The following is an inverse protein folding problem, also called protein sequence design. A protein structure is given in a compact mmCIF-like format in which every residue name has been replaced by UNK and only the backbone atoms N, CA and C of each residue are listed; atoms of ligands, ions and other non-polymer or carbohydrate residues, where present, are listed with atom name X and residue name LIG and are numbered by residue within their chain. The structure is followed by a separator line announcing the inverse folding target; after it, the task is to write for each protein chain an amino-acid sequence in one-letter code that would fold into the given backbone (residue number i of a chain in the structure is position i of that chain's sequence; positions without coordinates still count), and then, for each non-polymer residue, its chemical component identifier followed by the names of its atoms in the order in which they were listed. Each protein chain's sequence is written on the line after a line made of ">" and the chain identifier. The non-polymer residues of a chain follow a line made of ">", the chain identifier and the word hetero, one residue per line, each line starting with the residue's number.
data_IF_018451716452
#
_entry.id   IF_018451716452
#
_cell.length_a   1.000
_cell.length_b   1.000
_cell.length_c   1.000
_cell.angle_alpha   90.00
_cell.angle_beta   90.00
_cell.angle_gamma   90.00
#
_symmetry.space_group_name_H-M   'P 1'
#
loop_
_entity.id
_entity.type
_entity.pdbx_description
1 polymer ?
#
# COMPACT_ATOMS: atom_id res chain seq x y z
N UNK A 2 -7.69 -14.37 9.07
CA UNK A 2 -6.53 -15.15 9.49
C UNK A 2 -5.37 -15.02 8.49
N UNK A 3 -5.48 -14.08 7.57
CA UNK A 3 -4.44 -13.86 6.58
C UNK A 3 -3.82 -12.46 6.69
N UNK A 4 -2.96 -12.23 7.69
CA UNK A 4 -2.28 -10.97 7.86
C UNK A 4 -0.97 -10.93 7.09
N UNK A 5 -0.91 -10.11 6.06
CA UNK A 5 0.27 -10.00 5.24
C UNK A 5 1.10 -8.81 5.71
N UNK A 6 2.35 -9.08 6.06
CA UNK A 6 3.24 -8.03 6.51
C UNK A 6 4.08 -7.53 5.33
N UNK A 7 3.70 -6.38 4.78
CA UNK A 7 4.42 -5.80 3.65
C UNK A 7 5.20 -4.57 4.09
N UNK A 8 6.14 -4.14 3.27
CA UNK A 8 6.97 -3.00 3.60
C UNK A 8 6.60 -1.81 2.73
N UNK A 9 6.20 -0.72 3.36
CA UNK A 9 5.84 0.49 2.64
C UNK A 9 6.79 1.62 3.01
N UNK A 10 7.53 2.11 2.02
CA UNK A 10 8.51 3.16 2.25
C UNK A 10 7.92 4.53 1.94
N UNK A 11 8.13 5.48 2.84
CA UNK A 11 7.65 6.84 2.65
C UNK A 11 8.56 7.57 1.67
N UNK A 12 8.19 7.51 0.38
CA UNK A 12 8.97 8.02 -0.76
C UNK A 12 10.48 7.73 -0.68
N UNK A 13 11.21 8.45 0.15
CA UNK A 13 12.65 8.30 0.23
C UNK A 13 13.08 7.98 1.67
N UNK A 14 12.17 8.20 2.60
CA UNK A 14 12.51 8.15 4.02
C UNK A 14 12.46 6.74 4.60
N UNK A 15 11.68 6.57 5.65
CA UNK A 15 11.66 5.31 6.39
C UNK A 15 10.79 4.27 5.68
N UNK A 16 11.24 3.03 5.75
CA UNK A 16 10.47 1.91 5.26
C UNK A 16 9.67 1.28 6.39
N UNK A 17 8.39 1.59 6.45
CA UNK A 17 7.54 1.13 7.53
C UNK A 17 6.81 -0.15 7.14
N UNK A 18 6.77 -1.11 8.04
CA UNK A 18 6.07 -2.35 7.80
C UNK A 18 4.59 -2.21 8.16
N UNK A 19 3.71 -2.51 7.21
CA UNK A 19 2.28 -2.33 7.41
C UNK A 19 1.56 -3.67 7.48
N UNK A 20 0.52 -3.71 8.31
CA UNK A 20 -0.26 -4.93 8.49
C UNK A 20 -1.48 -4.92 7.58
N UNK A 21 -1.33 -5.55 6.43
CA UNK A 21 -2.42 -5.64 5.47
C UNK A 21 -2.95 -7.07 5.43
N UNK A 22 -3.94 -7.31 4.58
CA UNK A 22 -4.51 -8.64 4.46
C UNK A 22 -4.79 -8.96 2.99
N UNK A 23 -5.03 -10.22 2.69
CA UNK A 23 -5.32 -10.63 1.32
C UNK A 23 -6.79 -10.33 1.00
N UNK A 24 -7.59 -10.24 2.05
CA UNK A 24 -8.98 -9.85 1.93
C UNK A 24 -9.12 -8.34 1.72
N UNK A 25 -8.04 -7.61 2.02
CA UNK A 25 -8.02 -6.17 1.85
C UNK A 25 -7.63 -5.83 0.42
N UNK A 26 -8.30 -4.84 -0.16
CA UNK A 26 -7.96 -4.37 -1.49
C UNK A 26 -6.90 -3.28 -1.40
N UNK A 27 -6.24 -2.97 -2.51
CA UNK A 27 -5.26 -1.89 -2.54
C UNK A 27 -5.95 -0.56 -2.25
N UNK A 28 -7.23 -0.49 -2.60
CA UNK A 28 -8.04 0.70 -2.33
C UNK A 28 -8.21 0.90 -0.83
N UNK A 29 -8.35 -0.19 -0.09
CA UNK A 29 -8.47 -0.12 1.36
C UNK A 29 -7.15 0.27 1.99
N UNK A 30 -6.05 -0.16 1.39
CA UNK A 30 -4.72 0.26 1.81
C UNK A 30 -4.58 1.77 1.65
N UNK A 31 -5.01 2.28 0.49
CA UNK A 31 -5.00 3.71 0.24
C UNK A 31 -5.86 4.43 1.27
N UNK A 32 -7.01 3.83 1.61
CA UNK A 32 -7.95 4.43 2.55
C UNK A 32 -7.36 4.50 3.96
N UNK A 33 -6.51 3.53 4.30
CA UNK A 33 -5.80 3.56 5.57
C UNK A 33 -4.89 4.78 5.60
N UNK A 34 -4.11 4.94 4.54
CA UNK A 34 -3.25 6.09 4.39
C UNK A 34 -4.09 7.36 4.31
N UNK A 35 -5.29 7.25 3.75
CA UNK A 35 -6.21 8.37 3.66
C UNK A 35 -6.66 8.83 5.05
N UNK A 36 -6.67 7.90 5.99
CA UNK A 36 -7.02 8.26 7.35
C UNK A 36 -5.92 9.03 8.04
N UNK A 37 -4.67 8.68 7.72
CA UNK A 37 -3.51 9.34 8.31
C UNK A 37 -3.01 10.51 7.44
N UNK A 38 -2.49 10.17 6.28
CA UNK A 38 -1.80 11.10 5.38
C UNK A 38 -2.73 11.54 4.24
N UNK A 39 -4.01 11.17 4.39
CA UNK A 39 -5.07 11.36 3.39
C UNK A 39 -5.18 12.72 2.67
N UNK A 40 -4.21 13.61 2.88
CA UNK A 40 -4.14 14.87 2.16
C UNK A 40 -4.31 14.67 0.65
N UNK A 41 -5.56 14.76 0.18
CA UNK A 41 -5.90 14.58 -1.24
C UNK A 41 -5.35 13.26 -1.79
N UNK A 42 -6.24 12.29 -1.98
CA UNK A 42 -5.85 10.93 -2.38
C UNK A 42 -5.33 10.88 -3.82
N UNK A 43 -5.09 12.04 -4.41
CA UNK A 43 -4.47 12.12 -5.72
C UNK A 43 -3.13 12.85 -5.64
N UNK A 44 -2.80 13.38 -4.45
CA UNK A 44 -1.48 13.94 -4.23
C UNK A 44 -0.57 12.88 -3.64
N UNK A 45 -1.15 11.98 -2.86
CA UNK A 45 -0.42 10.83 -2.37
C UNK A 45 -0.94 9.58 -3.06
N UNK A 46 -0.02 8.73 -3.49
CA UNK A 46 -0.39 7.54 -4.23
C UNK A 46 0.71 6.49 -4.10
N UNK A 47 0.31 5.26 -3.85
CA UNK A 47 1.27 4.19 -3.58
C UNK A 47 1.41 3.28 -4.79
N UNK A 48 2.65 3.00 -5.15
CA UNK A 48 2.96 2.16 -6.28
C UNK A 48 4.06 1.17 -5.90
N UNK A 49 3.95 -0.07 -6.36
CA UNK A 49 4.89 -1.10 -5.97
C UNK A 49 5.87 -1.43 -7.10
N UNK A 50 5.45 -2.30 -8.02
CA UNK A 50 6.34 -2.80 -9.06
C UNK A 50 6.55 -1.78 -10.19
N UNK A 51 6.38 -0.51 -9.86
CA UNK A 51 6.46 0.54 -10.87
C UNK A 51 5.10 0.85 -11.43
N UNK A 52 4.13 0.06 -11.05
CA UNK A 52 2.76 0.23 -11.52
C UNK A 52 1.87 0.64 -10.36
N UNK A 53 0.75 1.33 -10.65
CA UNK A 53 -0.19 1.78 -9.64
C UNK A 53 -1.07 0.64 -9.13
N UNK A 54 -0.91 -0.52 -9.76
CA UNK A 54 -1.68 -1.72 -9.43
C UNK A 54 -3.18 -1.49 -9.66
N UNK A 55 -3.95 -2.53 -9.47
CA UNK A 55 -5.39 -2.44 -9.60
C UNK A 55 -6.03 -2.42 -8.22
N UNK A 56 -6.41 -1.23 -7.78
CA UNK A 56 -7.02 -1.06 -6.47
C UNK A 56 -8.43 -1.63 -6.43
N UNK A 57 -8.93 -1.98 -7.61
CA UNK A 57 -10.18 -2.73 -7.72
C UNK A 57 -10.00 -4.15 -7.17
N UNK A 58 -8.78 -4.66 -7.28
CA UNK A 58 -8.49 -6.03 -6.89
C UNK A 58 -7.89 -6.08 -5.49
N UNK A 59 -7.94 -7.26 -4.83
CA UNK A 59 -7.40 -7.44 -3.49
C UNK A 59 -5.88 -7.42 -3.47
N UNK A 60 -5.30 -7.04 -2.33
CA UNK A 60 -3.87 -6.94 -2.19
C UNK A 60 -3.20 -8.30 -2.17
N UNK A 61 -3.97 -9.35 -1.91
CA UNK A 61 -3.41 -10.69 -1.88
C UNK A 61 -2.65 -11.03 -3.14
N UNK A 62 -3.23 -10.68 -4.29
CA UNK A 62 -2.68 -11.03 -5.58
C UNK A 62 -1.31 -10.39 -5.83
N UNK A 63 -1.15 -9.15 -5.39
CA UNK A 63 0.09 -8.41 -5.64
C UNK A 63 1.01 -8.40 -4.41
N UNK A 64 0.40 -8.32 -3.24
CA UNK A 64 1.14 -8.10 -2.01
C UNK A 64 1.37 -9.37 -1.21
N UNK A 65 0.99 -10.52 -1.78
CA UNK A 65 1.25 -11.83 -1.17
C UNK A 65 2.70 -11.96 -0.68
N UNK A 66 3.59 -11.22 -1.31
CA UNK A 66 5.00 -11.22 -0.95
C UNK A 66 5.24 -10.31 0.26
N UNK A 67 5.73 -10.88 1.38
CA UNK A 67 6.07 -10.10 2.58
C UNK A 67 7.25 -9.15 2.32
N UNK A 68 7.88 -9.35 1.18
CA UNK A 68 9.00 -8.53 0.76
C UNK A 68 8.54 -7.47 -0.24
N UNK A 69 7.24 -7.47 -0.52
CA UNK A 69 6.66 -6.51 -1.44
C UNK A 69 6.78 -5.10 -0.87
N UNK A 70 7.75 -4.36 -1.37
CA UNK A 70 8.01 -3.02 -0.88
C UNK A 70 7.22 -1.98 -1.67
N UNK A 71 6.04 -1.66 -1.18
CA UNK A 71 5.20 -0.66 -1.81
C UNK A 71 5.71 0.72 -1.46
N UNK A 72 5.97 1.53 -2.46
CA UNK A 72 6.51 2.86 -2.24
C UNK A 72 5.39 3.88 -2.15
N UNK A 73 5.27 4.49 -0.99
CA UNK A 73 4.31 5.56 -0.78
C UNK A 73 4.82 6.80 -1.51
N UNK A 74 4.22 7.09 -2.64
CA UNK A 74 4.70 8.15 -3.51
C UNK A 74 3.84 9.40 -3.37
N UNK A 75 4.45 10.53 -3.66
CA UNK A 75 3.74 11.79 -3.71
C UNK A 75 3.79 12.33 -5.12
N UNK A 76 2.65 12.81 -5.62
CA UNK A 76 2.61 13.43 -6.93
C UNK A 76 3.11 14.86 -6.80
#
# INVERSE_FOLDING_TARGET
>A
MDEPLSILVRNNKGRSSTYEVRLTQTVAHLKQQVSGLEGVQDDLFWLTFEGKPLEDQLPLGEYGLKPLSTVFMNLRLRGGLEHHHHHH
#
